data_IF_422040715483
#
_entry.id   IF_422040715483
#
_cell.length_a   1.000
_cell.length_b   1.000
_cell.length_c   1.000
_cell.angle_alpha   90.00
_cell.angle_beta   90.00
_cell.angle_gamma   90.00
#
_symmetry.space_group_name_H-M   'P 1'
#
loop_
_entity.id
_entity.type
_entity.pdbx_description
1 polymer ?
#
# COMPACT_ATOMS: atom_id res chain seq x y z
N UNK A 1 21.91 22.13 17.65
CA UNK A 1 21.38 21.02 17.39
C UNK A 1 21.57 19.52 16.93
N UNK A 2 21.75 18.27 17.41
CA UNK A 2 22.42 17.46 16.49
C UNK A 2 21.28 16.93 15.60
N UNK A 3 22.10 16.48 14.57
CA UNK A 3 20.80 16.46 13.14
C UNK A 3 20.87 15.33 13.49
N UNK A 4 19.86 14.67 12.66
CA UNK A 4 19.12 13.50 12.57
C UNK A 4 20.23 12.31 11.94
N UNK A 5 20.43 11.19 12.79
CA UNK A 5 21.07 9.83 12.28
C UNK A 5 20.82 9.22 11.21
N UNK A 6 21.54 8.95 10.56
CA UNK A 6 21.12 7.91 9.21
C UNK A 6 20.07 7.16 9.46
N UNK A 7 20.62 6.55 10.94
CA UNK A 7 19.81 5.20 11.21
C UNK A 7 18.41 5.51 11.77
N UNK A 8 18.10 7.09 12.08
CA UNK A 8 17.05 7.53 12.73
C UNK A 8 15.98 7.93 11.23
N UNK A 9 16.84 8.63 10.32
CA UNK A 9 16.27 8.65 8.95
C UNK A 9 16.00 7.79 8.46
N UNK A 10 16.23 6.49 8.43
CA UNK A 10 16.43 4.96 7.45
C UNK A 10 14.87 4.92 8.67
N UNK A 11 14.89 4.44 10.10
CA UNK A 11 13.79 4.13 10.75
C UNK A 11 12.63 4.92 10.74
N UNK A 12 12.48 6.50 9.93
CA UNK A 12 11.15 7.13 9.86
C UNK A 12 10.69 6.87 8.38
N UNK A 13 11.94 6.81 7.50
CA UNK A 13 11.41 6.02 5.93
C UNK A 13 10.79 4.87 6.18
N UNK A 14 11.50 4.09 7.12
CA UNK A 14 10.49 2.55 7.25
C UNK A 14 9.56 3.01 7.27
N UNK A 15 8.78 3.38 8.56
CA UNK A 15 8.02 3.41 9.03
C UNK A 15 7.06 4.23 8.13
N UNK A 16 7.02 4.99 7.56
CA UNK A 16 6.24 5.66 6.05
C UNK A 16 5.88 4.46 5.26
N UNK A 17 7.30 3.59 4.61
CA UNK A 17 6.98 2.59 3.99
C UNK A 17 5.93 1.66 4.40
N UNK A 18 6.07 1.13 5.87
CA UNK A 18 5.20 0.12 6.03
C UNK A 18 3.82 0.63 6.38
N UNK A 19 3.25 1.68 6.20
CA UNK A 19 2.14 2.32 5.95
C UNK A 19 1.19 2.28 4.57
N UNK A 20 2.36 2.83 3.26
CA UNK A 20 1.75 2.52 2.28
C UNK A 20 1.52 1.22 1.59
N UNK A 21 2.62 0.32 2.56
CA UNK A 21 2.33 -1.41 2.07
C UNK A 21 1.36 -1.76 2.83
N UNK A 22 1.06 -1.20 4.03
CA UNK A 22 -0.38 -1.44 4.83
C UNK A 22 -1.81 -1.22 3.84
N UNK A 23 -1.56 0.05 3.43
CA UNK A 23 -2.85 0.42 2.70
C UNK A 23 -2.86 -0.56 1.27
N UNK A 24 -2.01 -0.53 0.61
CA UNK A 24 -1.72 -1.58 -0.96
C UNK A 24 -2.09 -2.73 -0.27
N UNK A 25 -2.34 -3.84 0.94
CA UNK A 25 -2.07 -5.02 1.45
C UNK A 25 -3.74 -4.94 1.49
N UNK A 26 -4.26 -3.88 2.42
CA UNK A 26 -5.61 -3.53 2.61
C UNK A 26 -6.42 -3.69 0.97
N UNK A 27 -6.19 -2.81 0.04
CA UNK A 27 -6.70 -2.01 -0.92
C UNK A 27 -6.90 -3.41 -1.92
N UNK A 28 -5.81 -4.27 -2.33
CA UNK A 28 -5.59 -5.31 -3.61
C UNK A 28 -5.62 -6.79 -2.78
N UNK A 29 -6.74 -7.03 -3.73
CA UNK A 29 -6.47 -8.50 -3.08
C UNK A 29 -6.50 -9.12 -4.00
N UNK A 30 -6.09 -10.74 -4.50
CA UNK A 30 -6.00 -11.99 -4.98
C UNK A 30 -7.27 -11.75 -6.29
N UNK A 31 -7.42 -12.46 -7.04
CA UNK A 31 -8.28 -13.06 -8.11
C UNK A 31 -9.59 -13.39 -7.71
N UNK A 32 -9.31 -14.21 -6.15
CA UNK A 32 -10.62 -14.86 -5.63
C UNK A 32 -10.80 -13.80 -4.53
N UNK A 33 -10.20 -12.92 -4.10
CA UNK A 33 -10.68 -12.06 -3.01
C UNK A 33 -9.91 -12.33 -1.61
N UNK A 34 -9.00 -12.52 -1.86
CA UNK A 34 -8.30 -13.16 -0.40
C UNK A 34 -7.14 -11.99 -0.35
N UNK A 35 -6.54 -11.40 0.89
CA UNK A 35 -5.97 -10.57 0.73
C UNK A 35 -4.25 -11.46 0.30
N UNK A 36 -3.42 -10.46 -0.15
CA UNK A 36 -2.17 -11.23 -0.60
C UNK A 36 -0.98 -11.59 0.96
N UNK A 37 -0.92 -12.83 0.34
CA UNK A 37 0.14 -13.05 1.40
C UNK A 37 1.86 -13.15 0.94
N UNK A 38 2.58 -13.36 2.09
CA UNK A 38 3.97 -13.37 1.90
C UNK A 38 4.31 -14.30 0.56
N UNK A 39 3.64 -15.55 0.17
CA UNK A 39 4.13 -16.53 -0.82
C UNK A 39 3.50 -15.77 -2.44
N UNK A 40 2.66 -15.20 -2.36
CA UNK A 40 2.30 -14.62 -3.45
C UNK A 40 3.21 -13.47 -4.04
N UNK A 41 3.63 -12.95 -2.86
CA UNK A 41 4.51 -11.44 -3.30
C UNK A 41 5.99 -11.75 -3.97
N UNK A 42 6.71 -12.59 -2.56
CA UNK A 42 7.92 -13.60 -2.85
C UNK A 42 7.68 -14.43 -4.14
N UNK A 43 7.09 -15.01 -5.03
CA UNK A 43 6.87 -15.76 -6.35
C UNK A 43 6.67 -14.67 -7.46
N UNK A 44 6.01 -13.65 -7.18
CA UNK A 44 6.18 -12.75 -8.41
C UNK A 44 7.41 -12.15 -8.23
N UNK A 45 7.75 -11.15 -7.37
CA UNK A 45 9.61 -10.79 -7.50
C UNK A 45 10.23 -11.94 -7.58
N UNK A 46 10.02 -13.41 -7.52
CA UNK A 46 11.27 -13.97 -8.00
C UNK A 46 10.96 -14.34 -9.76
N UNK A 47 10.05 -14.43 -10.15
CA UNK A 47 9.68 -14.22 -11.75
C UNK A 47 10.23 -13.16 -12.22
N UNK A 48 10.65 -11.40 -11.60
CA UNK A 48 11.10 -10.59 -12.05
C UNK A 48 12.75 -10.44 -11.61
N UNK A 49 13.23 -11.34 -11.23
CA UNK A 49 14.34 -12.11 -10.90
C UNK A 49 15.12 -11.15 -9.05
N UNK A 50 13.81 -11.00 -8.90
CA UNK A 50 14.35 -10.08 -7.22
C UNK A 50 13.70 -10.72 -6.25
N UNK A 51 14.93 -10.97 -5.26
CA UNK A 51 14.65 -11.83 -4.12
C UNK A 51 14.40 -11.18 -3.11
N UNK A 52 12.77 -11.67 -2.34
CA UNK A 52 12.42 -10.85 -1.55
C UNK A 52 12.59 -11.80 -0.06
N UNK A 53 13.21 -11.70 0.76
CA UNK A 53 13.24 -12.94 2.18
C UNK A 53 12.26 -12.54 2.90
N UNK A 54 11.56 -13.36 4.06
CA UNK A 54 10.55 -13.51 5.31
C UNK A 54 11.21 -12.18 5.86
N UNK A 55 12.33 -12.44 6.28
CA UNK A 55 13.48 -11.41 7.07
C UNK A 55 13.36 -9.88 6.81
N UNK A 56 13.47 -9.52 5.67
CA UNK A 56 13.35 -8.98 4.58
C UNK A 56 11.59 -7.99 4.57
N UNK A 57 10.83 -8.90 4.29
CA UNK A 57 9.26 -8.84 4.30
C UNK A 57 8.42 -8.21 5.66
N UNK A 58 9.07 -8.86 6.50
CA UNK A 58 8.74 -8.49 8.00
C UNK A 58 8.80 -7.48 8.24
N UNK A 59 10.69 -6.91 8.15
CA UNK A 59 11.21 -5.96 8.54
C UNK A 59 10.26 -4.39 7.99
N UNK A 60 9.94 -4.83 6.54
CA UNK A 60 8.87 -3.61 5.58
C UNK A 60 7.96 -3.61 6.41
N UNK A 61 7.55 -4.80 6.33
CA UNK A 61 5.94 -4.05 7.21
C UNK A 61 5.82 -3.87 8.71
N UNK A 62 6.88 -4.15 9.37
CA UNK A 62 6.93 -3.66 10.76
C UNK A 62 7.18 -2.38 10.73
N UNK A 63 8.41 -1.74 9.80
CA UNK A 63 8.61 -0.44 9.65
C UNK A 63 9.73 -0.06 10.77
N UNK A 64 10.61 -1.13 11.19
CA UNK A 64 11.53 -0.98 12.08
C UNK A 64 12.84 -1.29 11.11
N UNK A 65 13.44 -1.20 10.27
CA UNK A 65 14.50 -1.23 9.54
C UNK A 65 14.83 0.22 9.58
N UNK A 66 16.44 0.32 10.07
CA UNK A 66 17.25 0.84 10.78
C UNK A 66 18.30 1.19 9.03
N UNK A 67 18.01 0.60 7.95
CA UNK A 67 18.65 0.49 6.68
C UNK A 67 18.02 0.09 5.58
N UNK A 68 17.95 1.54 4.92
CA UNK A 68 17.45 1.60 3.27
C UNK A 68 17.33 0.14 2.77
N UNK A 69 15.97 -0.18 2.11
CA UNK A 69 15.74 -1.40 1.35
C UNK A 69 15.92 -0.62 0.39
N UNK A 70 16.38 -2.13 -0.72
CA UNK A 70 17.22 -1.97 -1.92
C UNK A 70 16.31 -1.62 -2.64
N UNK A 71 16.60 -0.25 -3.86
CA UNK A 71 15.27 0.11 -4.98
C UNK A 71 14.84 -0.82 -5.70
N UNK A 72 15.32 -1.81 -6.09
CA UNK A 72 14.75 -2.85 -7.04
C UNK A 72 13.92 -3.75 -6.22
N UNK A 73 13.70 -3.82 -5.01
CA UNK A 73 12.60 -4.36 -4.08
C UNK A 73 11.76 -3.60 -4.15
N UNK A 74 12.06 -2.23 -3.65
CA UNK A 74 10.69 -1.26 -3.60
C UNK A 74 10.14 -1.41 -5.15
N UNK A 75 10.96 -1.46 -6.17
CA UNK A 75 10.04 -1.05 -7.57
C UNK A 75 9.74 -2.22 -7.93
N UNK A 76 10.01 -3.07 -7.84
CA UNK A 76 9.38 -5.04 -7.99
C UNK A 76 8.25 -4.98 -7.26
N UNK A 77 8.14 -4.46 -6.12
CA UNK A 77 6.55 -4.33 -4.98
C UNK A 77 5.59 -3.38 -5.55
N UNK A 78 6.18 -2.21 -6.45
CA UNK A 78 5.54 -0.93 -6.54
C UNK A 78 4.33 -1.26 -7.87
N UNK A 79 5.59 -2.55 -9.03
CA UNK A 79 5.27 -3.46 -10.36
C UNK A 79 4.01 -4.20 -9.38
N UNK A 80 4.21 -4.72 -8.62
CA UNK A 80 3.39 -5.84 -8.03
C UNK A 80 1.69 -5.27 -7.87
N UNK A 81 1.97 -4.29 -7.06
CA UNK A 81 0.99 -3.52 -6.72
C UNK A 81 0.22 -2.95 -7.96
N UNK A 82 0.70 -2.18 -9.41
CA UNK A 82 0.51 -1.81 -9.91
C UNK A 82 0.52 -0.14 -9.87
N UNK A 83 1.44 0.15 -8.90
CA UNK A 83 1.69 1.32 -8.30
C UNK A 83 2.68 2.20 -9.26
N UNK A 84 2.70 3.77 -9.00
CA UNK A 84 4.24 4.04 -10.36
C UNK A 84 5.17 3.65 -8.62
N UNK A 85 6.56 3.34 -9.40
CA UNK A 85 7.77 2.92 -8.27
C UNK A 85 8.20 4.39 -7.41
N UNK A 86 7.66 5.45 -8.03
CA UNK A 86 8.05 6.78 -6.68
C UNK A 86 7.27 6.51 -5.35
N UNK A 87 5.85 6.04 -5.42
CA UNK A 87 5.33 5.85 -4.70
C UNK A 87 6.23 5.20 -3.15
N UNK A 88 6.58 4.45 -3.32
CA UNK A 88 7.45 3.52 -2.86
C UNK A 88 9.02 4.22 -2.56
N UNK A 89 9.53 4.55 -3.40
CA UNK A 89 10.77 5.03 -3.60
C UNK A 89 11.01 6.16 -2.47
N UNK A 90 10.34 6.94 -2.70
CA UNK A 90 9.98 8.32 -1.98
C UNK A 90 9.87 8.19 -0.92
N UNK A 91 10.61 9.21 0.27
CA UNK A 91 9.85 8.72 1.60
C UNK A 91 9.56 10.35 2.11
N UNK A 92 9.23 11.19 1.10
CA UNK A 92 8.81 12.55 1.78
C UNK A 92 7.52 12.57 1.16
N UNK A 93 6.91 11.17 1.53
CA UNK A 93 4.97 11.41 1.61
C UNK A 93 4.41 12.01 0.53
N UNK A 94 4.90 12.16 -0.44
CA UNK A 94 4.07 12.66 -1.53
C UNK A 94 3.14 11.87 -2.51
N UNK A 95 2.61 10.88 -1.51
CA UNK A 95 1.70 10.34 -2.63
C UNK A 95 0.84 11.18 -3.05
N UNK A 96 0.46 11.60 -4.80
CA UNK A 96 -1.01 12.09 -5.13
C UNK A 96 -1.95 11.95 -4.83
N UNK A 97 -2.42 13.17 -4.49
CA UNK A 97 -4.08 13.09 -3.41
C UNK A 97 -5.02 12.04 -4.00
N UNK A 98 -5.01 11.98 -5.09
CA UNK A 98 -5.85 11.24 -6.36
C UNK A 98 -5.56 9.68 -5.55
N UNK A 99 -4.33 9.40 -5.80
CA UNK A 99 -3.81 7.92 -5.45
C UNK A 99 -4.25 7.27 -3.98
N UNK A 100 -4.29 8.64 -3.40
CA UNK A 100 -4.36 8.14 -1.48
C UNK A 100 -5.97 8.09 -1.90
N UNK A 101 -7.09 9.25 -2.10
CA UNK A 101 -8.12 9.02 -1.88
C UNK A 101 -8.66 7.42 -2.59
N UNK A 102 -8.35 7.06 -3.89
CA UNK A 102 -8.46 5.86 -4.49
C UNK A 102 -8.38 4.59 -3.58
N UNK A 103 -7.15 4.67 -3.34
CA UNK A 103 -6.61 3.71 -2.16
C UNK A 103 -8.19 4.06 -0.84
N UNK A 104 -7.96 4.93 -0.09
CA UNK A 104 -8.71 4.85 0.68
C UNK A 104 -10.26 4.32 0.45
N UNK A 105 -10.89 5.17 -0.54
CA UNK A 105 -11.96 4.41 -0.97
C UNK A 105 -12.57 2.94 -0.97
N UNK A 106 -11.53 2.21 -1.71
CA UNK A 106 -11.28 0.71 -1.81
C UNK A 106 -11.18 0.04 -0.77
N UNK A 107 -9.94 0.62 0.17
CA UNK A 107 -10.25 -0.01 1.54
C UNK A 107 -11.26 0.38 2.03
N UNK A 108 -12.18 1.52 2.23
CA UNK A 108 -13.47 1.40 2.75
C UNK A 108 -14.66 0.65 2.33
N UNK A 109 -14.28 0.32 0.77
CA UNK A 109 -15.53 -0.59 0.09
C UNK A 109 -15.04 -2.07 0.97
N UNK A 110 -13.89 -2.25 0.61
CA UNK A 110 -13.50 -4.29 1.04
C UNK A 110 -14.03 -4.04 2.82
N UNK A 111 -13.54 -3.20 3.43
CA UNK A 111 -14.44 -3.38 4.88
C UNK A 111 -15.50 -3.06 4.99
N UNK A 112 -16.37 -2.21 4.33
CA UNK A 112 -18.00 -2.63 4.35
C UNK A 112 -18.33 -3.97 3.52
N UNK A 113 -17.59 -4.77 2.93
CA UNK A 113 -18.20 -6.06 2.09
C UNK A 113 -18.72 -5.84 0.94
N UNK A 114 -18.49 -4.38 0.00
CA UNK A 114 -19.71 -4.18 -1.07
C UNK A 114 -18.82 -4.22 -2.07
N UNK A 115 -17.64 -5.13 -2.28
CA UNK A 115 -17.34 -5.05 -3.22
C UNK A 115 -17.92 -5.45 -4.66
N UNK A 116 -18.81 -6.43 -4.67
CA UNK A 116 -19.33 -7.04 -6.14
C UNK A 116 -19.95 -5.36 -6.57
N UNK A 117 -20.63 -5.28 -5.91
CA UNK A 117 -21.32 -3.94 -6.28
C UNK A 117 -20.18 -2.70 -6.63
N UNK A 118 -19.74 -2.46 -6.13
CA UNK A 118 -18.35 -1.41 -6.24
C UNK A 118 -17.94 -1.35 -8.11
N UNK A 119 -17.86 -2.67 -8.14
CA UNK A 119 -17.06 -3.04 -9.65
C UNK A 119 -17.73 -2.65 -10.87
N UNK A 120 -18.96 -2.93 -10.93
CA UNK A 120 -20.33 -2.48 -11.67
C UNK A 120 -20.75 -1.37 -11.52
N UNK A 121 -20.63 -0.57 -10.37
CA UNK A 121 -21.63 0.97 -10.14
C UNK A 121 -19.91 1.80 -10.61
N UNK A 122 -19.52 2.15 -9.89
CA UNK A 122 -17.81 2.96 -10.08
C UNK A 122 -17.30 3.03 -10.80
N UNK A 123 -17.44 2.46 -11.44
CA UNK A 123 -16.30 2.50 -13.33
C UNK A 123 -17.16 4.08 -13.70
N UNK A 124 -17.97 4.48 -13.92
CA UNK A 124 -18.88 5.74 -14.12
C UNK A 124 -18.41 6.77 -13.13
N UNK A 125 -17.76 6.41 -12.29
CA UNK A 125 -18.32 7.98 -10.98
C UNK A 125 -17.41 8.98 -10.47
N UNK A 126 -17.38 9.98 -10.38
CA UNK A 126 -16.15 11.02 -10.71
C UNK A 126 -15.59 10.63 -8.90
N UNK A 127 -14.36 11.61 -9.24
CA UNK A 127 -13.97 11.37 -7.59
C UNK A 127 -14.24 12.16 -6.35
N UNK A 128 -15.83 13.11 -6.62
CA UNK A 128 -16.35 13.58 -5.46
C UNK A 128 -17.12 12.90 -4.94
N UNK A 129 -17.66 12.03 -6.18
CA UNK A 129 -18.61 11.04 -5.30
C UNK A 129 -18.29 9.80 -4.77
N UNK A 130 -17.16 9.38 -5.48
CA UNK A 130 -16.26 8.59 -4.40
C UNK A 130 -15.86 8.97 -3.49
N UNK A 131 -15.42 9.87 -3.51
CA UNK A 131 -15.19 10.50 -2.03
C UNK A 131 -16.23 10.30 -0.60
N UNK A 132 -17.54 10.76 -1.76
CA UNK A 132 -18.48 11.09 -0.32
C UNK A 132 -19.17 9.57 -0.33
N UNK A 133 -19.10 8.61 -1.15
CA UNK A 133 -19.29 7.03 -0.33
C UNK A 133 -18.16 6.85 0.33
N UNK A 134 -16.92 6.84 0.31
CA UNK A 134 -16.25 6.35 1.37
C UNK A 134 -16.31 6.96 3.04
N UNK A 135 -16.97 8.50 2.76
CA UNK A 135 -17.10 8.72 3.72
C UNK A 135 -18.17 8.44 4.32
N UNK A 136 -19.17 8.24 3.89
CA UNK A 136 -20.71 7.06 3.88
C UNK A 136 -20.49 6.10 4.49
N UNK A 137 -19.52 5.34 3.77
CA UNK A 137 -19.46 3.82 4.48
C UNK A 137 -18.00 3.62 5.62
N UNK A 138 -17.45 5.12 5.91
CA UNK A 138 -16.60 5.03 7.29
C UNK A 138 -17.67 5.56 8.52
N UNK A 139 -18.78 6.14 8.25
CA UNK A 139 -19.34 6.96 8.94
C UNK A 139 -20.44 5.72 9.69
N UNK A 140 -20.61 4.31 8.39
CA UNK A 140 -21.59 3.03 9.10
C UNK A 140 -21.11 2.13 9.81
N UNK A 141 -19.45 2.53 10.30
CA UNK A 141 -18.77 1.67 11.09
C UNK A 141 -18.64 1.68 12.40
N UNK A 142 -19.12 3.59 12.71
CA UNK A 142 -19.08 3.94 14.34
C UNK A 142 -20.47 3.72 14.60
N UNK A 143 -21.45 3.45 14.49
CA UNK A 143 -22.81 2.79 15.14
C UNK A 143 -22.67 1.24 14.89
#
# INVERSE_FOLDING_TARGET
>A
MAAESAAQRNLRDSQILARKIDLLLDVMVTADGRPYEFQDIHTALAEKGVKLSRTRWHHIKAGDATVRQPPEVLTALAEFFQVNPDYLLNSDGGVPERIQHELELLAAMRRAKVKEFATRTLADVDNETLDAIAALLDDSKKY
#
